data_IF_745694703822
#
_entry.id   IF_745694703822
#
_cell.length_a   1.000
_cell.length_b   1.000
_cell.length_c   1.000
_cell.angle_alpha   90.00
_cell.angle_beta   90.00
_cell.angle_gamma   90.00
#
_symmetry.space_group_name_H-M   'P 1'
#
loop_
_entity.id
_entity.type
_entity.pdbx_description
1 polymer ?
#
# COMPACT_ATOMS: atom_id res chain seq x y z
N UNK A 1 43.24 -13.03 -11.96
CA UNK A 1 43.20 -14.36 -12.46
C UNK A 1 42.03 -14.53 -13.32
N UNK A 2 42.45 -13.89 -14.81
CA UNK A 2 41.51 -13.85 -15.83
C UNK A 2 41.69 -15.22 -16.47
N UNK A 3 40.74 -16.14 -16.58
CA UNK A 3 40.75 -17.47 -17.70
C UNK A 3 40.05 -16.71 -18.92
N UNK A 4 40.62 -16.62 -19.89
CA UNK A 4 40.82 -16.88 -20.78
C UNK A 4 40.11 -17.96 -21.78
N UNK A 5 38.66 -17.22 -22.32
CA UNK A 5 37.89 -18.35 -22.59
C UNK A 5 38.22 -18.34 -24.26
N UNK A 6 39.30 -19.50 -25.01
CA UNK A 6 40.05 -20.07 -25.45
C UNK A 6 38.35 -20.23 -27.02
N UNK A 7 38.42 -19.40 -27.53
CA UNK A 7 36.95 -19.78 -28.82
C UNK A 7 37.43 -20.67 -29.67
N UNK A 8 36.71 -21.84 -29.44
CA UNK A 8 36.53 -22.79 -30.57
C UNK A 8 36.07 -22.09 -31.61
N UNK A 9 36.56 -22.43 -32.79
CA UNK A 9 35.91 -22.11 -34.07
C UNK A 9 35.19 -23.00 -34.31
N UNK A 10 34.11 -22.42 -35.11
CA UNK A 10 32.89 -23.13 -35.79
C UNK A 10 31.29 -23.11 -35.07
N UNK A 11 31.78 -22.55 -33.96
CA UNK A 11 29.78 -22.20 -33.21
C UNK A 11 29.51 -21.30 -33.95
N UNK A 12 28.09 -21.03 -33.79
CA UNK A 12 27.79 -19.67 -34.68
C UNK A 12 27.21 -19.25 -33.09
N UNK A 13 27.14 -17.81 -32.75
CA UNK A 13 26.41 -17.47 -31.85
C UNK A 13 25.03 -17.77 -31.25
N UNK A 14 24.59 -18.46 -32.22
CA UNK A 14 23.08 -18.54 -31.95
C UNK A 14 23.18 -20.26 -31.50
N UNK A 15 24.12 -20.71 -31.66
CA UNK A 15 24.25 -22.46 -31.01
C UNK A 15 24.97 -22.46 -29.51
N UNK A 16 25.48 -20.84 -29.00
CA UNK A 16 26.20 -20.84 -27.46
C UNK A 16 24.72 -20.23 -27.05
N UNK A 17 24.18 -19.77 -27.41
CA UNK A 17 22.41 -19.36 -27.00
C UNK A 17 21.59 -20.25 -26.75
N UNK A 18 21.40 -21.68 -27.26
CA UNK A 18 20.67 -22.84 -27.58
C UNK A 18 21.02 -23.61 -26.17
N UNK A 19 21.35 -23.14 -24.84
CA UNK A 19 21.15 -24.05 -23.42
C UNK A 19 19.68 -24.43 -23.20
N UNK A 20 19.29 -25.43 -23.70
CA UNK A 20 18.35 -25.67 -23.24
C UNK A 20 18.15 -26.40 -21.64
N UNK A 21 17.20 -25.12 -21.09
CA UNK A 21 16.80 -24.98 -20.21
C UNK A 21 15.40 -26.04 -19.76
N UNK A 22 15.79 -27.39 -18.95
CA UNK A 22 14.33 -28.22 -19.12
C UNK A 22 13.33 -27.66 -17.84
N UNK A 23 12.19 -27.93 -18.02
CA UNK A 23 11.35 -26.91 -16.91
C UNK A 23 10.58 -28.41 -16.91
N UNK A 24 10.19 -28.69 -15.79
CA UNK A 24 9.64 -29.55 -15.04
C UNK A 24 7.83 -29.28 -15.14
N UNK A 25 7.40 -29.89 -15.75
CA UNK A 25 5.81 -29.50 -14.88
C UNK A 25 5.08 -30.34 -14.14
N UNK A 26 4.38 -30.38 -13.36
CA UNK A 26 3.94 -31.94 -12.34
C UNK A 26 2.23 -31.34 -12.24
N UNK A 27 0.83 -31.70 -13.59
CA UNK A 27 -0.23 -31.88 -13.24
C UNK A 27 -0.60 -32.86 -12.75
N UNK A 28 -1.63 -32.76 -11.94
CA UNK A 28 -2.62 -33.30 -11.38
C UNK A 28 -3.76 -33.52 -12.23
N UNK A 29 -4.00 -32.99 -13.01
CA UNK A 29 -4.93 -33.17 -13.86
C UNK A 29 -4.89 -34.11 -14.79
N UNK A 30 -5.97 -34.71 -14.92
CA UNK A 30 -5.79 -36.58 -15.74
C UNK A 30 -6.22 -36.16 -17.20
N UNK A 31 -5.10 -35.27 -18.05
CA UNK A 31 -5.18 -35.21 -19.22
C UNK A 31 -4.93 -36.33 -19.98
N UNK A 32 -6.05 -36.75 -20.71
CA UNK A 32 -5.64 -38.37 -21.44
C UNK A 32 -4.95 -38.09 -22.46
N UNK A 33 -4.48 -37.14 -23.24
CA UNK A 33 -3.44 -37.14 -24.14
C UNK A 33 -2.28 -36.02 -24.53
N UNK A 34 -1.20 -35.88 -24.64
CA UNK A 34 -0.08 -34.18 -24.74
C UNK A 34 -0.63 -34.14 -25.94
N UNK A 35 -1.48 -33.07 -26.61
CA UNK A 35 -1.41 -32.52 -27.80
C UNK A 35 -0.54 -31.15 -27.63
N UNK A 36 0.01 -30.84 -29.10
CA UNK A 36 1.18 -29.98 -29.14
C UNK A 36 0.32 -28.93 -29.93
N UNK A 37 0.66 -27.61 -29.85
CA UNK A 37 0.47 -26.74 -30.54
C UNK A 37 0.61 -26.38 -31.79
N UNK A 38 0.02 -26.29 -32.69
CA UNK A 38 0.66 -25.88 -34.28
C UNK A 38 0.81 -24.84 -34.13
N UNK A 39 1.55 -24.52 -33.48
CA UNK A 39 1.85 -22.55 -33.68
C UNK A 39 3.75 -22.72 -34.12
N UNK A 40 4.47 -22.07 -34.58
CA UNK A 40 5.60 -21.73 -34.35
C UNK A 40 6.84 -22.05 -33.33
N UNK A 41 5.88 -22.21 -32.35
CA UNK A 41 6.58 -22.42 -30.47
C UNK A 41 6.55 -23.92 -30.37
N UNK A 42 5.47 -24.40 -30.89
CA UNK A 42 5.47 -25.91 -30.65
C UNK A 42 5.24 -26.05 -29.02
N UNK A 43 4.56 -25.54 -28.44
CA UNK A 43 4.43 -25.92 -27.01
C UNK A 43 3.58 -27.03 -26.54
N UNK A 44 3.27 -27.84 -25.77
CA UNK A 44 2.86 -28.44 -25.36
C UNK A 44 1.15 -27.79 -24.93
N UNK A 45 0.08 -28.37 -25.06
CA UNK A 45 -1.21 -27.99 -24.84
C UNK A 45 -1.03 -27.24 -23.43
N UNK A 46 -0.35 -28.43 -22.34
CA UNK A 46 -0.47 -28.26 -20.79
C UNK A 46 0.46 -26.61 -20.88
N UNK A 47 1.04 -26.59 -21.36
CA UNK A 47 2.18 -24.93 -21.07
C UNK A 47 1.71 -24.00 -21.56
N UNK A 48 0.78 -24.01 -22.71
CA UNK A 48 -0.36 -22.85 -23.28
C UNK A 48 -0.84 -22.63 -22.06
N UNK A 49 -1.61 -23.58 -21.95
CA UNK A 49 -2.17 -23.52 -20.41
C UNK A 49 -2.29 -23.00 -19.20
N UNK A 50 -1.23 -23.66 -18.97
CA UNK A 50 -0.43 -22.91 -17.61
C UNK A 50 -0.17 -21.42 -17.50
N UNK A 51 0.60 -21.54 -18.95
CA UNK A 51 0.87 -19.76 -19.73
C UNK A 51 -0.10 -18.72 -19.53
N UNK A 52 -1.51 -19.10 -20.31
CA UNK A 52 -2.51 -18.41 -20.24
C UNK A 52 -2.91 -18.12 -18.74
N UNK A 53 -3.15 -18.99 -18.13
CA UNK A 53 -3.78 -19.07 -16.54
C UNK A 53 -2.90 -18.33 -15.20
N UNK A 54 -1.62 -18.68 -15.10
CA UNK A 54 -0.94 -18.51 -14.25
C UNK A 54 -0.45 -16.83 -13.66
N UNK A 55 -0.91 -15.98 -14.52
CA UNK A 55 -1.05 -14.27 -14.57
C UNK A 55 -1.89 -13.86 -13.48
N UNK A 56 -2.85 -14.96 -13.29
CA UNK A 56 -4.34 -14.11 -12.40
C UNK A 56 -3.84 -13.21 -11.48
N UNK A 57 -3.07 -13.78 -10.66
CA UNK A 57 -2.72 -13.35 -8.99
C UNK A 57 -1.46 -12.39 -9.48
N UNK A 58 -0.63 -12.49 -10.43
CA UNK A 58 -0.06 -11.16 -10.52
C UNK A 58 -0.03 -10.37 -10.92
N UNK A 59 -1.70 -10.28 -11.92
CA UNK A 59 -2.35 -8.86 -12.72
C UNK A 59 -3.55 -8.13 -10.81
N UNK A 60 -3.85 -8.97 -9.87
CA UNK A 60 -4.77 -8.36 -9.04
C UNK A 60 -3.17 -7.72 -8.03
N UNK A 61 -2.35 -8.32 -8.02
CA UNK A 61 -0.96 -7.82 -6.99
C UNK A 61 -0.91 -6.66 -8.16
N UNK A 62 -0.57 -6.48 -9.08
CA UNK A 62 -0.39 -5.50 -10.04
C UNK A 62 -1.46 -4.20 -9.33
N UNK A 63 -2.51 -4.44 -9.65
CA UNK A 63 -3.40 -3.38 -9.87
C UNK A 63 -3.52 -3.31 -8.28
N UNK A 64 -3.61 -3.93 -6.89
CA UNK A 64 -3.64 -3.59 -5.50
C UNK A 64 -2.14 -2.48 -5.36
N UNK A 65 -1.38 -2.82 -5.65
CA UNK A 65 0.28 -1.55 -5.43
C UNK A 65 -0.31 -0.21 -5.98
N UNK A 66 -1.48 -0.37 -7.56
CA UNK A 66 -1.06 0.95 -7.80
C UNK A 66 -2.51 1.85 -7.41
N UNK A 67 -3.60 1.40 -6.56
CA UNK A 67 -4.04 2.86 -5.36
C UNK A 67 -4.23 1.60 -4.05
N UNK A 68 -2.99 1.18 -3.98
CA UNK A 68 -3.01 0.56 -2.38
C UNK A 68 -2.99 1.85 -1.63
N UNK A 69 -3.84 1.59 0.18
CA UNK A 69 -4.28 2.62 0.90
C UNK A 69 -3.22 2.56 2.22
N UNK A 70 -1.98 1.35 1.56
CA UNK A 70 -1.24 1.20 3.37
C UNK A 70 -0.29 2.57 2.87
N UNK A 71 -0.38 2.53 4.74
CA UNK A 71 0.56 3.37 5.40
C UNK A 71 1.28 3.17 5.58
N UNK A 72 2.66 4.02 5.65
CA UNK A 72 3.75 3.09 6.35
C UNK A 72 3.73 2.90 7.92
N UNK A 73 3.08 1.48 8.78
CA UNK A 73 3.29 1.32 9.72
C UNK A 73 3.62 0.04 10.19
N UNK A 74 4.29 0.07 11.44
CA UNK A 74 5.28 -1.07 12.26
C UNK A 74 3.93 -1.82 13.01
N UNK A 75 2.95 -2.42 12.25
CA UNK A 75 1.80 -3.30 13.26
C UNK A 75 1.51 -4.15 11.64
N UNK A 76 1.82 -5.10 12.01
CA UNK A 76 1.66 -6.33 11.12
C UNK A 76 -0.21 -6.36 10.57
N UNK A 77 -1.05 -6.38 11.54
CA UNK A 77 -2.09 -6.71 12.17
C UNK A 77 -3.31 -5.17 10.52
N UNK A 78 -2.46 -4.46 11.04
CA UNK A 78 -2.75 -3.14 10.27
C UNK A 78 -2.78 -3.45 8.80
N UNK A 79 -1.78 -3.90 8.46
CA UNK A 79 -1.23 -4.23 7.30
C UNK A 79 -1.79 -5.22 6.08
N UNK A 80 -2.31 -6.34 6.90
CA UNK A 80 -3.37 -7.41 6.72
C UNK A 80 -4.23 -6.68 6.27
N UNK A 81 -5.43 -5.61 7.12
CA UNK A 81 -6.44 -4.55 6.78
C UNK A 81 -6.53 -4.20 5.80
N UNK A 82 -5.35 -3.27 5.54
CA UNK A 82 -5.08 -2.73 4.12
C UNK A 82 -4.91 -3.57 3.17
N UNK A 83 -4.42 -4.84 2.90
CA UNK A 83 -4.34 -5.63 1.54
C UNK A 83 -5.66 -6.15 1.91
N UNK A 84 -6.74 -6.59 2.76
CA UNK A 84 -8.51 -6.99 2.27
C UNK A 84 -8.49 -5.60 1.87
N UNK A 85 -8.63 -4.36 2.23
CA UNK A 85 -9.23 -3.45 1.65
C UNK A 85 -8.99 -2.98 0.21
N UNK A 86 -7.59 -3.20 0.03
CA UNK A 86 -6.96 -3.32 -1.63
C UNK A 86 -7.86 -4.08 -2.52
N UNK A 87 -7.91 -5.67 -1.83
CA UNK A 87 -8.52 -6.52 -2.51
C UNK A 87 -10.41 -6.04 -2.71
N UNK A 88 -10.88 -5.97 -1.69
CA UNK A 88 -12.38 -5.65 -1.28
C UNK A 88 -12.35 -4.55 -2.55
N UNK A 89 -11.83 -3.52 -2.70
CA UNK A 89 -12.13 -2.26 -3.99
C UNK A 89 -12.01 -3.18 -5.13
N UNK A 90 -11.31 -3.60 -5.57
CA UNK A 90 -11.20 -4.23 -6.74
C UNK A 90 -12.18 -5.12 -6.67
N UNK A 91 -12.83 -6.02 -6.01
CA UNK A 91 -13.76 -6.86 -5.98
C UNK A 91 -14.65 -5.74 -6.70
N UNK A 92 -15.22 -4.99 -5.91
CA UNK A 92 -16.58 -3.64 -5.86
C UNK A 92 -16.43 -3.38 -6.90
N UNK A 93 -15.42 -2.67 -7.87
CA UNK A 93 -14.76 -2.33 -8.92
C UNK A 93 -15.54 -3.56 -9.99
N UNK A 94 -15.04 -4.52 -10.36
CA UNK A 94 -15.71 -5.55 -10.99
C UNK A 94 -17.20 -6.16 -10.94
N UNK A 95 -17.47 -5.90 -9.85
CA UNK A 95 -18.97 -6.26 -10.13
C UNK A 95 -19.78 -4.89 -9.94
N UNK A 96 -19.05 -3.90 -9.98
CA UNK A 96 -19.65 -2.53 -10.37
C UNK A 96 -20.00 -2.52 -11.70
N UNK A 97 -18.89 -3.05 -12.46
CA UNK A 97 -18.91 -3.32 -13.75
C UNK A 97 -20.05 -4.00 -14.58
N UNK A 98 -19.33 -5.11 -14.23
CA UNK A 98 -20.57 -6.50 -14.50
C UNK A 98 -22.17 -6.42 -14.34
N UNK A 99 -22.31 -5.75 -13.10
CA UNK A 99 -23.87 -5.22 -13.00
C UNK A 99 -24.37 -3.80 -13.65
N UNK A 100 -23.44 -2.89 -13.70
CA UNK A 100 -23.92 -1.59 -14.59
C UNK A 100 -23.69 -1.62 -16.13
N UNK A 101 -22.81 -2.73 -16.66
CA UNK A 101 -22.58 -2.64 -18.38
C UNK A 101 -21.74 -1.10 -18.08
N UNK A 102 -20.92 -0.53 -17.28
CA UNK A 102 -20.34 0.73 -17.29
C UNK A 102 -18.98 0.93 -17.94
N UNK A 103 -18.33 2.03 -18.09
CA UNK A 103 -17.06 1.56 -18.44
C UNK A 103 -16.60 3.05 -17.56
N UNK A 104 -16.57 2.93 -16.58
CA UNK A 104 -16.01 3.75 -15.34
C UNK A 104 -14.32 3.23 -15.61
N UNK A 105 -13.15 4.13 -15.51
CA UNK A 105 -11.94 3.90 -14.99
C UNK A 105 -12.05 3.49 -13.66
N UNK A 106 -11.19 2.91 -13.27
CA UNK A 106 -10.64 2.45 -11.93
C UNK A 106 -11.07 3.63 -11.09
N UNK A 107 -9.85 4.31 -11.25
CA UNK A 107 -9.70 5.96 -10.28
C UNK A 107 -11.06 6.38 -10.14
N UNK A 108 -11.73 6.83 -11.39
CA UNK A 108 -13.18 6.95 -11.23
C UNK A 108 -13.49 6.82 -9.84
N UNK A 109 -13.97 5.60 -10.50
CA UNK A 109 -14.93 4.58 -9.09
C UNK A 109 -14.33 4.47 -8.01
N UNK A 110 -13.00 5.35 -7.46
CA UNK A 110 -12.30 4.56 -6.28
C UNK A 110 -12.50 5.96 -5.50
N UNK A 111 -12.86 7.40 -6.57
CA UNK A 111 -12.61 8.80 -6.26
C UNK A 111 -14.47 8.39 -5.75
N UNK A 112 -15.55 8.17 -6.22
CA UNK A 112 -16.35 8.36 -6.14
C UNK A 112 -17.22 7.49 -4.64
N UNK A 113 -16.52 6.10 -4.50
CA UNK A 113 -16.60 5.77 -3.64
C UNK A 113 -15.97 6.19 -2.00
N UNK A 114 -14.90 6.79 -2.46
CA UNK A 114 -14.29 7.28 -1.31
C UNK A 114 -15.10 8.79 -0.53
N UNK A 115 -15.63 9.73 -1.94
CA UNK A 115 -16.43 10.59 -2.00
C UNK A 115 -17.74 10.23 -1.05
N UNK A 116 -18.32 9.21 -1.42
CA UNK A 116 -19.81 8.50 -0.60
C UNK A 116 -19.37 8.23 0.79
N UNK A 117 -18.40 7.18 0.77
CA UNK A 117 -18.12 6.52 2.46
C UNK A 117 -17.67 8.30 2.98
N UNK A 118 -17.04 9.00 2.76
CA UNK A 118 -16.68 10.04 3.38
C UNK A 118 -17.68 11.09 3.66
N UNK A 119 -18.99 11.32 3.02
CA UNK A 119 -20.29 11.88 2.89
C UNK A 119 -20.58 11.77 4.61
N UNK A 120 -21.16 10.61 4.72
CA UNK A 120 -21.78 10.46 6.17
C UNK A 120 -20.76 10.71 7.12
N UNK A 121 -19.07 10.45 7.14
CA UNK A 121 -18.74 11.14 8.62
C UNK A 121 -18.27 12.44 8.32
N UNK A 122 -18.41 13.24 7.42
CA UNK A 122 -18.41 15.08 7.64
C UNK A 122 -19.18 15.52 8.36
N UNK A 123 -20.68 14.56 8.41
CA UNK A 123 -21.71 15.16 9.03
C UNK A 123 -21.49 15.08 10.65
N UNK A 124 -21.41 13.70 10.74
CA UNK A 124 -20.86 13.46 12.20
C UNK A 124 -19.34 13.98 13.08
N UNK A 125 -18.60 14.49 11.48
CA UNK A 125 -17.42 15.28 12.61
C UNK A 125 -18.06 16.93 12.75
N UNK A 126 -19.08 17.16 12.11
CA UNK A 126 -19.47 18.83 12.07
C UNK A 126 -20.45 18.35 13.22
N UNK A 127 -20.65 17.55 13.78
CA UNK A 127 -21.87 17.98 14.94
C UNK A 127 -20.94 17.35 16.59
N UNK A 128 -19.47 16.52 16.50
CA UNK A 128 -18.59 16.48 16.84
C UNK A 128 -17.46 17.63 17.08
N UNK A 129 -17.38 18.48 16.56
CA UNK A 129 -16.82 20.36 16.43
C UNK A 129 -17.40 20.83 17.32
N UNK A 130 -19.28 20.42 17.43
CA UNK A 130 -20.01 21.39 18.06
C UNK A 130 -19.73 20.90 19.91
N UNK A 131 -19.35 19.47 20.04
CA UNK A 131 -19.21 18.66 21.37
C UNK A 131 -18.00 19.11 21.69
N UNK A 132 -16.87 19.06 20.85
CA UNK A 132 -15.44 19.31 21.72
C UNK A 132 -15.30 20.55 21.90
N UNK A 133 -16.36 21.68 21.00
CA UNK A 133 -15.56 22.98 22.01
C UNK A 133 -15.71 23.15 23.17
N UNK A 134 -16.70 22.36 23.75
CA UNK A 134 -16.99 22.57 25.01
C UNK A 134 -16.00 21.62 26.11
N UNK A 135 -15.35 20.61 25.61
CA UNK A 135 -14.38 19.41 26.22
C UNK A 135 -13.06 19.92 25.55
N UNK A 136 -12.63 20.45 24.83
CA UNK A 136 -11.11 21.05 24.90
C UNK A 136 -10.69 21.90 26.17
N UNK A 137 -11.51 22.50 27.46
CA UNK A 137 -11.52 22.72 28.74
C UNK A 137 -11.10 21.92 30.18
N UNK A 138 -9.58 21.75 29.93
CA UNK A 138 -8.83 21.51 31.26
C UNK A 138 -8.72 19.49 31.24
N UNK A 139 -8.04 19.21 30.48
CA UNK A 139 -7.86 17.96 30.56
C UNK A 139 -6.10 18.70 31.26
N UNK A 140 -5.90 18.76 32.45
CA UNK A 140 -5.14 19.36 33.54
C UNK A 140 -3.77 18.22 33.62
N UNK A 141 -3.02 18.36 32.53
CA UNK A 141 -1.38 18.00 32.53
C UNK A 141 -0.40 18.26 32.96
N UNK A 142 0.36 18.07 33.78
CA UNK A 142 1.57 17.83 34.38
C UNK A 142 2.29 19.34 33.85
N UNK A 143 2.05 20.74 34.89
CA UNK A 143 3.33 21.49 34.99
C UNK A 143 4.68 21.52 35.11
N UNK A 144 5.01 22.06 34.00
CA UNK A 144 6.38 22.07 33.14
C UNK A 144 7.37 23.35 33.96
N UNK A 145 8.28 22.60 34.48
CA UNK A 145 8.86 23.48 34.77
C UNK A 145 9.92 24.69 33.96
N UNK A 146 10.02 25.87 34.33
CA UNK A 146 10.56 26.92 33.49
C UNK A 146 12.43 26.77 33.53
N UNK A 147 12.71 26.81 32.71
CA UNK A 147 14.27 27.50 32.65
C UNK A 147 15.64 26.21 32.90
N UNK A 148 15.47 25.41 32.74
CA UNK A 148 16.11 24.42 32.96
C UNK A 148 16.73 23.01 31.47
N UNK A 149 16.82 23.46 30.79
CA UNK A 149 16.76 22.79 29.39
C UNK A 149 17.59 23.09 28.38
N UNK A 150 18.80 22.72 28.80
CA UNK A 150 20.18 22.84 27.81
C UNK A 150 20.04 22.57 26.43
N UNK A 151 19.12 22.10 25.41
CA UNK A 151 19.66 21.21 24.52
C UNK A 151 17.88 20.86 23.40
N UNK A 152 16.85 21.31 24.32
CA UNK A 152 15.52 21.09 23.09
C UNK A 152 14.26 22.08 23.11
N UNK A 153 14.10 22.02 22.03
CA UNK A 153 13.03 22.94 21.16
C UNK A 153 12.03 23.68 21.95
N UNK A 154 12.13 24.62 22.07
CA UNK A 154 11.44 26.00 23.00
C UNK A 154 9.94 26.16 22.35
N UNK A 155 9.01 26.23 22.70
CA UNK A 155 7.86 26.96 22.60
C UNK A 155 7.43 27.67 23.92
N UNK A 156 6.73 29.06 23.16
CA UNK A 156 6.79 29.96 24.16
C UNK A 156 4.96 29.26 25.18
N UNK A 157 5.14 30.07 25.98
CA UNK A 157 3.85 30.74 27.10
C UNK A 157 2.92 31.68 26.49
N UNK A 158 1.59 30.89 26.55
CA UNK A 158 0.83 31.95 25.95
C UNK A 158 0.33 33.64 26.78
N UNK A 159 0.46 33.33 27.71
CA UNK A 159 0.20 34.01 28.85
C UNK A 159 1.41 35.30 29.29
N UNK A 160 2.52 34.44 29.40
CA UNK A 160 3.92 35.18 29.77
C UNK A 160 5.07 34.89 28.91
N UNK A 161 4.69 35.11 27.53
CA UNK A 161 5.93 34.54 26.75
C UNK A 161 7.48 33.85 26.68
N UNK A 162 6.70 33.54 27.92
CA UNK A 162 8.27 33.24 28.31
C UNK A 162 8.83 31.86 27.86
N UNK A 163 9.67 31.42 27.41
CA UNK A 163 10.56 30.05 27.16
C UNK A 163 10.02 28.87 28.27
N UNK A 164 9.11 27.91 27.50
CA UNK A 164 9.09 26.14 28.38
C UNK A 164 9.71 25.78 27.58
N UNK A 165 10.50 24.49 28.30
CA UNK A 165 10.98 23.49 27.86
C UNK A 165 9.39 22.61 27.79
N UNK A 166 9.79 21.03 26.83
CA UNK A 166 9.09 20.40 26.36
C UNK A 166 9.20 19.81 24.86
N UNK A 167 8.83 18.57 25.26
CA UNK A 167 8.73 17.63 24.00
C UNK A 167 7.79 18.16 22.77
N UNK A 168 7.43 18.57 21.97
CA UNK A 168 6.09 19.07 21.50
C UNK A 168 5.40 17.77 20.29
N UNK A 169 5.02 17.24 20.55
CA UNK A 169 4.07 16.84 19.85
C UNK A 169 3.07 17.23 19.59
N UNK A 170 3.24 17.80 18.78
CA UNK A 170 2.05 18.66 17.73
C UNK A 170 1.82 20.62 18.32
N UNK A 171 1.20 20.95 17.18
CA UNK A 171 0.46 22.55 16.86
C UNK A 171 -0.36 22.86 18.38
N UNK A 172 0.25 22.16 19.92
CA UNK A 172 -0.53 23.15 20.97
C UNK A 172 -0.11 24.05 21.49
N UNK A 173 -1.15 24.70 22.08
CA UNK A 173 -1.00 26.22 23.16
C UNK A 173 -0.41 25.72 24.53
N UNK A 174 0.71 26.11 24.91
CA UNK A 174 1.59 26.09 26.02
C UNK A 174 1.35 27.14 27.04
N UNK A 175 1.01 27.01 28.68
CA UNK A 175 1.04 27.69 29.73
C UNK A 175 1.88 27.37 30.52
N UNK A 176 2.58 28.45 31.25
CA UNK A 176 3.81 28.27 32.13
C UNK A 176 2.95 27.89 33.42
N UNK A 177 4.03 26.83 34.74
CA UNK A 177 3.53 27.06 35.92
C UNK A 177 3.45 28.41 36.81
N UNK A 178 4.36 29.40 36.17
CA UNK A 178 3.79 30.34 37.02
C UNK A 178 2.41 31.71 36.34
N UNK A 179 2.22 30.92 35.51
CA UNK A 179 0.82 31.32 34.84
C UNK A 179 -0.53 30.15 35.28
N UNK A 180 -0.58 29.35 35.93
CA UNK A 180 -1.14 28.59 36.49
C UNK A 180 -1.26 28.65 38.13
N UNK A 181 -0.32 29.22 38.73
CA UNK A 181 -0.99 29.68 40.05
C UNK A 181 -1.42 31.33 40.32
#
# INVERSE_FOLDING_TARGET
MATLIRSLPGKSYLDLMYQRRYITYQDHIRHTGVQIEDNHKRLPETISYYNKTKFGVNFVDQMARKYSVKAGNFRWPLHIFFNILDLAAINAWILYKQCNGAKISRNQYMFSLAEELGAENKENICQRSDAFSSSIILQERESFQVGYCNKNKSSNCISCKEVICGKSTGKVQYTCKKCTQ
#
